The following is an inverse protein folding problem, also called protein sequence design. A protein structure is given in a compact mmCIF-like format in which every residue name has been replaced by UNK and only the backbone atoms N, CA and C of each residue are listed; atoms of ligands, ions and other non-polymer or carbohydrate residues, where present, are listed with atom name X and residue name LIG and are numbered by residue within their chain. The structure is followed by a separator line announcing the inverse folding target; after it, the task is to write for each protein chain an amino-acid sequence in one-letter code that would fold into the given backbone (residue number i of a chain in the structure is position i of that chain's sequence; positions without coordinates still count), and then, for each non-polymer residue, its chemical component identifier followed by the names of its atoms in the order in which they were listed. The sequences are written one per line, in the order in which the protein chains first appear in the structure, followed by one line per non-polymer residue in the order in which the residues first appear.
data_IF_745978585511
#
_entry.id   IF_745978585511
#
_cell.length_a   1.000
_cell.length_b   1.000
_cell.length_c   1.000
_cell.angle_alpha   90.00
_cell.angle_beta   90.00
_cell.angle_gamma   90.00
#
_symmetry.space_group_name_H-M   'P 1'
#
loop_
_entity.id
_entity.type
_entity.pdbx_description
1 polymer ?
#
# COMPACT_ATOMS: atom_id res chain seq x y z
N UNK A 1 3.22 -20.39 -3.00
CA UNK A 1 2.08 -20.11 -4.14
C UNK A 1 1.89 -19.19 -4.98
N UNK A 2 2.11 -18.55 -6.29
CA UNK A 2 1.45 -17.33 -6.66
C UNK A 2 0.53 -17.27 -7.89
N UNK A 3 -0.60 -16.95 -7.80
CA UNK A 3 -1.70 -16.46 -8.50
C UNK A 3 -2.31 -15.42 -8.99
N UNK A 4 -2.36 -14.49 -10.31
CA UNK A 4 -2.46 -13.76 -10.69
C UNK A 4 -3.63 -13.75 -11.87
N UNK A 5 -4.62 -12.86 -11.79
CA UNK A 5 -6.13 -12.90 -12.87
C UNK A 5 -6.04 -11.19 -13.18
N UNK A 6 -5.97 -11.13 -14.36
CA UNK A 6 -5.74 -9.55 -14.81
C UNK A 6 -6.78 -9.82 -16.25
N UNK A 7 -7.34 -8.48 -16.30
CA UNK A 7 -7.79 -7.98 -17.85
C UNK A 7 -7.55 -6.52 -18.31
N UNK A 8 -7.28 -6.44 -19.44
CA UNK A 8 -7.15 -4.95 -19.57
C UNK A 8 -7.34 -4.81 -21.10
N UNK A 9 -7.09 -3.81 -21.53
CA UNK A 9 -7.29 -3.16 -22.73
C UNK A 9 -6.25 -2.01 -23.12
N UNK A 10 -6.10 -0.99 -23.94
CA UNK A 10 -5.25 0.13 -24.39
C UNK A 10 -5.78 1.33 -23.67
N UNK A 11 -6.91 1.45 -22.70
CA UNK A 11 -7.03 2.30 -21.69
C UNK A 11 -6.99 2.01 -20.27
N UNK A 12 -7.33 0.80 -19.71
CA UNK A 12 -7.64 0.31 -18.67
C UNK A 12 -6.83 -1.11 -18.28
N UNK A 13 -6.03 -1.45 -17.47
CA UNK A 13 -6.09 -2.89 -16.57
C UNK A 13 -6.62 -2.84 -15.13
N UNK A 14 -7.74 -3.94 -15.32
CA UNK A 14 -7.87 -4.27 -13.78
C UNK A 14 -7.02 -5.72 -13.68
N UNK A 15 -7.19 -5.82 -11.85
CA UNK A 15 -5.98 -6.30 -11.29
C UNK A 15 -7.60 -7.57 -10.58
N UNK A 16 -7.54 -8.29 -11.05
CA UNK A 16 -8.85 -9.19 -10.30
C UNK A 16 -8.24 -9.67 -8.94
N UNK A 17 -7.31 -10.33 -9.21
CA UNK A 17 -6.74 -10.98 -8.38
C UNK A 17 -5.08 -11.03 -8.38
N UNK A 18 -4.25 -10.89 -7.27
CA UNK A 18 -2.79 -11.36 -7.16
C UNK A 18 -2.43 -11.54 -5.38
N UNK A 19 -2.49 -12.94 -5.77
CA UNK A 19 -2.47 -13.77 -4.56
C UNK A 19 -1.38 -14.47 -4.10
N UNK A 20 -0.49 -14.01 -3.29
CA UNK A 20 0.92 -14.58 -2.73
C UNK A 20 0.59 -15.42 -1.52
N UNK A 21 0.69 -16.60 -1.75
CA UNK A 21 0.87 -17.70 -0.16
C UNK A 21 2.64 -17.96 -0.11
N UNK A 22 2.61 -17.46 0.97
CA UNK A 22 4.22 -17.64 0.72
C UNK A 22 4.28 -16.96 2.88
N UNK A 23 5.93 -17.38 3.64
CA UNK A 23 5.74 -16.35 4.54
C UNK A 23 4.91 -16.34 5.68
N UNK A 24 4.16 -17.85 5.73
CA UNK A 24 3.28 -18.88 6.30
C UNK A 24 1.90 -17.82 6.32
N UNK A 25 1.80 -16.98 5.45
CA UNK A 25 0.27 -16.27 5.33
C UNK A 25 0.02 -16.03 3.93
N UNK A 26 -0.82 -15.10 3.81
CA UNK A 26 -1.88 -14.71 2.45
C UNK A 26 -1.65 -13.25 1.74
N UNK A 27 -0.74 -13.15 0.90
CA UNK A 27 -1.35 -11.50 0.60
C UNK A 27 -2.17 -11.47 -0.69
N UNK A 28 -2.94 -10.56 -0.79
CA UNK A 28 -3.80 -10.32 -1.52
C UNK A 28 -4.14 -8.53 -1.99
N UNK A 29 -3.63 -8.95 -3.32
CA UNK A 29 -4.04 -7.40 -4.07
C UNK A 29 -5.00 -7.31 -5.16
N UNK A 30 -5.92 -6.45 -5.18
CA UNK A 30 -6.71 -6.06 -5.70
C UNK A 30 -6.70 -4.64 -6.76
N UNK A 31 -6.76 -4.52 -8.09
CA UNK A 31 -6.38 -2.56 -8.36
C UNK A 31 -7.47 -2.62 -9.83
N UNK A 32 -7.42 -1.41 -9.60
CA UNK A 32 -7.78 -0.69 -11.44
C UNK A 32 -7.13 0.27 -11.55
N UNK A 33 -6.52 0.56 -12.78
CA UNK A 33 -6.04 1.46 -13.13
C UNK A 33 -6.39 1.75 -14.56
N UNK A 34 -6.62 3.42 -14.84
CA UNK A 34 -7.69 3.70 -16.33
C UNK A 34 -6.49 4.66 -16.56
N UNK A 35 -6.00 4.75 -18.04
CA UNK A 35 -5.59 5.98 -18.53
C UNK A 35 -5.97 6.11 -20.10
N UNK A 36 -6.89 5.74 -19.73
CA UNK A 36 -8.01 6.82 -20.80
C UNK A 36 -7.77 8.06 -21.39
N UNK A 37 -7.78 8.47 -20.57
CA UNK A 37 -7.11 10.46 -20.45
C UNK A 37 -6.45 10.96 -19.42
N UNK A 38 -6.30 10.46 -17.99
CA UNK A 38 -5.29 10.69 -17.41
C UNK A 38 -5.30 9.36 -16.58
N UNK A 39 -4.17 9.23 -15.90
CA UNK A 39 -3.67 8.36 -15.10
C UNK A 39 -4.71 8.09 -13.82
N UNK A 40 -5.45 7.05 -13.43
CA UNK A 40 -5.92 6.98 -12.26
C UNK A 40 -6.12 5.46 -11.90
N UNK A 41 -5.90 5.55 -10.43
CA UNK A 41 -5.81 4.29 -9.74
C UNK A 41 -6.63 4.19 -8.45
N UNK A 42 -6.99 2.81 -8.17
CA UNK A 42 -7.48 2.07 -6.67
C UNK A 42 -6.87 1.09 -6.78
N UNK A 43 -6.40 0.96 -5.80
CA UNK A 43 -5.88 -0.47 -5.32
C UNK A 43 -6.34 -1.06 -3.77
N UNK A 44 -6.43 -2.21 -3.81
CA UNK A 44 -6.45 -2.88 -2.15
C UNK A 44 -5.86 -3.71 -1.80
N UNK A 45 -4.83 -3.51 -0.68
CA UNK A 45 -3.77 -4.66 -0.35
C UNK A 45 -4.33 -5.71 1.17
N UNK A 46 -4.51 -6.57 1.37
CA UNK A 46 -4.46 -7.27 2.45
C UNK A 46 -3.61 -7.94 2.36
N UNK A 47 -2.91 -8.08 3.80
CA UNK A 47 -1.93 -8.65 4.56
C UNK A 47 -2.60 -9.93 5.27
N UNK A 48 -2.29 -10.94 5.30
CA UNK A 48 -3.41 -12.05 6.78
C UNK A 48 -1.97 -13.02 6.78
N UNK A 49 -1.51 -12.47 8.09
CA UNK A 49 -0.32 -13.32 8.68
C UNK A 49 0.78 -13.23 8.31
N UNK A 50 1.62 -12.74 7.28
CA UNK A 50 3.06 -12.39 6.64
C UNK A 50 3.93 -12.77 8.18
N UNK A 51 4.68 -13.74 7.76
CA UNK A 51 5.83 -14.45 8.89
C UNK A 51 7.06 -14.27 8.01
N UNK A 52 8.06 -13.44 8.23
CA UNK A 52 9.03 -13.35 7.33
C UNK A 52 10.64 -14.25 8.29
N UNK A 53 9.95 -14.35 9.77
CA UNK A 53 11.28 -14.97 10.45
C UNK A 53 12.11 -16.20 9.59
N UNK A 54 11.26 -17.11 8.91
CA UNK A 54 12.26 -18.16 8.20
C UNK A 54 12.53 -17.58 7.25
N UNK A 55 12.40 -16.91 6.52
CA UNK A 55 13.06 -16.47 4.86
C UNK A 55 14.09 -14.99 5.40
N UNK A 56 13.64 -14.79 6.42
CA UNK A 56 14.53 -13.33 6.75
C UNK A 56 14.87 -12.99 8.40
N UNK A 57 15.61 -14.53 9.18
CA UNK A 57 15.98 -14.58 10.42
C UNK A 57 16.64 -13.57 11.11
N UNK A 58 17.39 -12.46 10.47
CA UNK A 58 17.78 -10.98 10.84
C UNK A 58 16.71 -9.29 10.82
N UNK A 59 15.86 -10.20 10.10
CA UNK A 59 14.81 -9.05 9.99
C UNK A 59 13.29 -9.96 10.09
N UNK A 60 13.11 -10.64 11.04
CA UNK A 60 11.88 -11.29 11.50
C UNK A 60 10.54 -10.38 11.65
N UNK A 61 9.21 -10.34 10.94
CA UNK A 61 8.39 -9.42 11.07
C UNK A 61 6.70 -10.32 11.07
N UNK A 62 6.36 -10.01 11.93
CA UNK A 62 5.06 -10.42 12.08
C UNK A 62 3.84 -9.07 10.84
N UNK A 63 2.86 -9.71 10.08
CA UNK A 63 2.03 -8.27 9.92
C UNK A 63 1.27 -9.12 9.34
N UNK A 64 0.09 -7.81 9.46
CA UNK A 64 -1.81 -8.49 9.16
C UNK A 64 -2.11 -6.83 9.14
N UNK A 65 -3.07 -6.53 8.36
CA UNK A 65 -4.20 -5.52 7.78
C UNK A 65 -4.26 -5.16 6.00
N UNK A 66 -4.98 -3.99 6.27
CA UNK A 66 -5.93 -3.92 4.91
C UNK A 66 -5.18 -2.71 4.73
N UNK A 67 -4.51 -1.81 3.05
CA UNK A 67 -4.82 -0.72 2.70
C UNK A 67 -5.31 -0.51 1.53
N UNK A 68 -6.36 0.24 1.49
CA UNK A 68 -6.51 0.95 0.31
C UNK A 68 -6.01 2.18 -0.28
N UNK A 69 -5.56 1.82 -1.65
CA UNK A 69 -4.87 3.31 -2.06
C UNK A 69 -5.96 4.35 -3.17
N UNK A 70 -6.21 5.31 -3.46
CA UNK A 70 -6.68 5.83 -4.85
C UNK A 70 -5.51 7.17 -5.11
N UNK A 71 -5.52 7.27 -6.28
CA UNK A 71 -5.16 8.75 -7.02
C UNK A 71 -4.98 8.88 -8.15
N UNK A 72 -4.57 9.80 -8.71
CA UNK A 72 -4.69 10.11 -10.09
C UNK A 72 -3.43 11.07 -10.49
N UNK A 73 -3.07 11.03 -11.55
CA UNK A 73 -1.45 11.92 -12.30
C UNK A 73 -2.40 12.25 -13.51
N UNK A 74 -2.17 13.97 -13.33
CA UNK A 74 -2.99 14.74 -14.73
C UNK A 74 -2.07 16.05 -14.92
N UNK A 75 -1.91 16.53 -16.19
CA UNK A 75 -0.48 17.54 -16.21
C UNK A 75 -0.03 17.97 -15.04
N UNK A 76 1.00 16.70 -15.17
CA UNK A 76 2.04 16.89 -14.18
C UNK A 76 1.98 17.46 -12.55
N UNK A 77 0.85 17.17 -11.98
CA UNK A 77 0.43 16.97 -10.62
C UNK A 77 -0.35 15.24 -10.42
N UNK A 78 0.17 15.16 -9.04
CA UNK A 78 -0.42 14.32 -8.48
C UNK A 78 -1.47 14.09 -7.31
N UNK A 79 -2.15 13.36 -7.09
CA UNK A 79 -2.78 13.42 -5.78
C UNK A 79 -2.49 11.21 -5.34
N UNK A 80 -2.62 11.17 -3.77
CA UNK A 80 -2.99 9.94 -3.55
C UNK A 80 -3.55 9.87 -2.30
N UNK A 81 -4.50 9.23 -2.02
CA UNK A 81 -5.21 8.94 -0.94
C UNK A 81 -5.13 7.47 -0.59
N UNK A 82 -5.40 7.23 0.26
CA UNK A 82 -4.91 6.21 1.31
C UNK A 82 -6.22 5.78 2.40
N UNK A 83 -7.34 5.69 1.67
CA UNK A 83 -8.98 5.76 2.75
C UNK A 83 -8.70 4.57 3.29
N UNK A 84 -8.05 3.86 3.34
CA UNK A 84 -7.87 3.20 4.62
C UNK A 84 -6.73 2.13 4.41
N UNK A 85 -6.00 3.00 6.14
CA UNK A 85 -4.64 2.76 6.39
C UNK A 85 -4.90 1.19 7.82
N UNK A 86 -4.30 -0.24 7.64
CA UNK A 86 -4.64 -0.79 9.05
C UNK A 86 -3.85 -1.56 8.91
N UNK A 87 -2.72 -1.73 9.62
CA UNK A 87 -1.54 -2.56 9.80
C UNK A 87 -1.67 -2.54 11.52
N UNK A 88 -1.06 -3.98 11.98
CA UNK A 88 -1.11 -3.92 12.78
C UNK A 88 0.29 -5.27 12.65
N UNK A 89 1.22 -5.55 13.97
CA UNK A 89 2.03 -6.49 13.74
C UNK A 89 3.30 -5.82 14.99
N UNK A 90 4.88 -6.58 13.95
CA UNK A 90 5.90 -6.67 15.16
C UNK A 90 6.76 -6.78 13.61
N UNK A 91 7.80 -5.81 14.17
CA UNK A 91 9.24 -5.93 13.30
C UNK A 91 10.26 -5.89 13.87
N UNK A 92 11.25 -7.22 14.30
CA UNK A 92 11.73 -7.95 15.45
C UNK A 92 10.94 -7.84 16.49
N UNK A 93 11.64 -6.99 17.57
CA UNK A 93 10.70 -6.93 18.70
C UNK A 93 9.54 -5.95 19.64
N UNK A 94 9.50 -5.13 17.91
CA UNK A 94 9.02 -3.44 17.93
C UNK A 94 7.81 -4.24 17.33
N UNK A 95 6.65 -3.45 18.23
CA UNK A 95 5.45 -3.60 17.72
C UNK A 95 5.10 -2.22 16.62
N UNK A 96 4.51 -2.63 15.73
CA UNK A 96 4.56 -1.80 14.72
C UNK A 96 2.75 -1.78 14.18
N UNK A 97 1.83 -0.24 14.19
CA UNK A 97 0.64 0.01 13.85
C UNK A 97 0.34 1.04 13.38
N UNK A 98 0.19 0.96 11.92
CA UNK A 98 -0.39 2.35 11.67
C UNK A 98 -2.05 1.80 11.60
N UNK A 99 -2.65 3.08 11.36
CA UNK A 99 -3.76 3.37 11.29
C UNK A 99 -4.01 4.87 10.99
N UNK A 100 -4.94 5.35 10.14
CA UNK A 100 -5.70 6.45 9.62
C UNK A 100 -5.69 6.43 8.33
N UNK A 101 -5.96 7.91 7.19
CA UNK A 101 -6.58 8.29 6.41
C UNK A 101 -5.56 9.09 5.55
N UNK A 102 -4.30 9.27 5.44
CA UNK A 102 -3.62 10.25 4.77
C UNK A 102 -4.29 10.62 3.40
N UNK A 103 -3.81 11.99 3.00
CA UNK A 103 -3.91 12.41 1.86
C UNK A 103 -2.88 13.18 1.42
N UNK A 104 -2.19 13.03 0.14
CA UNK A 104 -1.27 13.87 -0.08
C UNK A 104 -1.65 14.46 -1.35
N UNK A 105 -1.38 15.63 -1.99
CA UNK A 105 -1.49 16.15 -2.94
C UNK A 105 0.34 17.10 -3.54
N UNK A 106 0.41 16.72 -4.45
CA UNK A 106 1.58 17.97 -4.91
C UNK A 106 1.63 17.92 -6.04
N UNK A 107 1.61 19.12 -6.42
CA UNK A 107 1.42 19.94 -7.33
C UNK A 107 2.95 19.93 -8.52
N UNK A 108 3.41 20.39 -9.24
CA UNK A 108 4.42 20.47 -10.25
C UNK A 108 5.53 20.90 -9.69
N UNK A 109 6.59 20.11 -9.53
CA UNK A 109 7.49 20.18 -8.96
C UNK A 109 8.55 21.53 -9.11
N UNK A 110 8.33 22.42 -8.64
CA UNK A 110 9.38 23.78 -8.66
C UNK A 110 8.84 24.31 -6.96
N UNK A 111 9.43 23.94 -5.95
CA UNK A 111 9.24 24.85 -4.73
C UNK A 111 8.17 24.65 -4.03
N UNK A 112 7.67 23.09 -3.29
CA UNK A 112 6.51 22.76 -2.56
C UNK A 112 7.52 22.53 -0.61
N UNK A 113 7.79 23.89 -0.03
CA UNK A 113 8.34 23.96 1.48
C UNK A 113 7.60 23.29 2.33
N UNK A 114 5.95 23.23 1.85
CA UNK A 114 4.76 23.63 3.10
C UNK A 114 4.62 21.91 3.28
N UNK A 115 4.84 20.92 3.02
CA UNK A 115 4.61 19.53 3.55
C UNK A 115 4.60 19.15 5.16
N UNK A 116 3.48 19.42 5.65
CA UNK A 116 3.20 18.40 6.98
C UNK A 116 3.08 17.14 6.49
N UNK A 117 4.03 16.09 6.67
CA UNK A 117 3.35 14.85 7.01
C UNK A 117 2.72 14.47 8.35
N UNK A 118 1.53 14.54 8.77
CA UNK A 118 0.62 13.06 10.01
C UNK A 118 0.28 12.21 9.77
N UNK A 119 2.11 11.52 9.76
CA UNK A 119 2.42 10.44 9.90
C UNK A 119 2.87 10.18 11.75
N UNK A 120 1.74 9.79 12.65
CA UNK A 120 2.43 9.41 14.15
C UNK A 120 2.96 7.68 14.12
N UNK A 121 4.02 7.90 13.95
CA UNK A 121 4.31 6.70 13.88
C UNK A 121 5.01 6.67 15.84
N UNK A 122 3.91 6.40 16.67
CA UNK A 122 4.21 6.13 17.94
C UNK A 122 5.38 4.93 18.50
N UNK A 123 6.86 5.51 18.22
CA UNK A 123 7.65 4.67 18.89
C UNK A 123 6.99 4.69 20.67
N UNK A 124 6.74 3.31 21.00
CA UNK A 124 6.76 2.98 22.46
C UNK A 124 8.68 3.20 23.03
N UNK A 125 8.41 4.13 23.77
CA UNK A 125 9.85 4.54 24.63
C UNK A 125 10.44 3.64 25.23
N UNK A 126 11.37 2.61 25.50
CA UNK A 126 12.21 1.46 26.02
C UNK A 126 11.78 0.57 26.60
#
# INVERSE_FOLDING_TARGET
MLQLDGKGNLEQFRLERLRLVALEGNTDLTALVDWSKAISWTSQLTLSGINTAKQWPEWPARLEGKITTRGSLHGGSWQLQVPVLQLDGNVKQNKVSARGFPAWQCGRAVDDPGYRSGVGAQYAQR
#
